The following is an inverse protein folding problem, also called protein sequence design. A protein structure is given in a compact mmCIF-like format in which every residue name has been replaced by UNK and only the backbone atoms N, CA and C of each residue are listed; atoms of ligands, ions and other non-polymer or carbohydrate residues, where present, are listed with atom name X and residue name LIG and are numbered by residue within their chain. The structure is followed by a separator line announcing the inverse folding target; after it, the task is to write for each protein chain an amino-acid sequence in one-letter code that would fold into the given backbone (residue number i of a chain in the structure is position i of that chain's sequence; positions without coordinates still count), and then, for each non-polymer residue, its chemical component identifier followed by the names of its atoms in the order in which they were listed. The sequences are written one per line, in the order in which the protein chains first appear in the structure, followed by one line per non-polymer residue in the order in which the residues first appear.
data_IF_235416088024
#
_entry.id   IF_235416088024
#
_cell.length_a   1.000
_cell.length_b   1.000
_cell.length_c   1.000
_cell.angle_alpha   90.00
_cell.angle_beta   90.00
_cell.angle_gamma   90.00
#
_symmetry.space_group_name_H-M   'P 1'
#
loop_
_entity.id
_entity.type
_entity.pdbx_description
1 polymer ?
#
# COMPACT_ATOMS: atom_id res chain seq x y z
N UNK A 1 8.91 57.42 15.44
CA UNK A 1 9.34 57.23 14.02
C UNK A 1 10.00 56.41 14.24
N UNK A 2 11.46 56.60 14.06
CA UNK A 2 12.17 55.36 13.75
C UNK A 2 11.66 53.69 14.07
N UNK A 3 11.48 53.64 15.36
CA UNK A 3 11.40 53.06 16.05
C UNK A 3 9.82 52.02 15.46
N UNK A 4 9.21 53.26 15.35
CA UNK A 4 7.58 52.57 14.04
C UNK A 4 7.81 52.05 13.42
N UNK A 5 8.66 52.47 12.33
CA UNK A 5 8.87 51.56 10.73
C UNK A 5 9.84 50.63 11.01
N UNK A 6 11.02 50.20 12.39
CA UNK A 6 11.14 48.94 12.77
C UNK A 6 10.48 48.14 12.96
N UNK A 7 9.22 48.30 13.80
CA UNK A 7 8.18 47.44 14.54
C UNK A 7 7.80 46.89 12.91
N UNK A 8 7.01 48.13 12.09
CA UNK A 8 6.50 47.62 11.00
C UNK A 8 7.61 46.66 9.96
N UNK A 9 8.85 46.82 10.16
CA UNK A 9 9.31 46.08 9.08
C UNK A 9 9.69 44.57 8.95
N UNK A 10 9.74 44.70 10.93
CA UNK A 10 10.17 43.14 11.34
C UNK A 10 8.40 42.57 11.00
N UNK A 11 7.56 42.88 11.31
CA UNK A 11 6.15 41.99 11.31
C UNK A 11 6.11 41.53 9.30
N UNK A 12 6.33 42.45 8.64
CA UNK A 12 6.47 42.32 7.06
C UNK A 12 7.28 41.44 6.86
N UNK A 13 8.94 41.63 7.32
CA UNK A 13 9.72 40.60 6.98
C UNK A 13 9.14 38.90 7.55
N UNK A 14 8.29 39.24 8.76
CA UNK A 14 8.17 37.83 9.88
C UNK A 14 6.84 37.27 9.08
N UNK A 15 6.33 37.98 8.73
CA UNK A 15 4.58 37.80 7.63
C UNK A 15 5.28 36.81 6.13
N UNK A 16 6.29 37.49 5.14
CA UNK A 16 7.07 37.09 4.41
C UNK A 16 7.56 35.56 4.97
N UNK A 17 8.44 35.25 5.49
CA UNK A 17 9.24 34.29 5.87
C UNK A 17 8.04 33.26 6.87
N UNK A 18 6.87 33.98 7.17
CA UNK A 18 5.54 32.64 7.58
C UNK A 18 5.22 32.49 6.12
N UNK A 19 4.99 33.22 5.51
CA UNK A 19 4.39 32.91 3.48
C UNK A 19 5.33 32.18 3.12
N UNK A 20 6.77 31.75 2.78
CA UNK A 20 7.60 31.09 2.46
C UNK A 20 7.61 29.57 2.89
N UNK A 21 7.74 29.65 4.38
CA UNK A 21 7.59 28.80 5.29
C UNK A 21 7.04 27.59 4.88
N UNK A 22 5.49 28.17 5.03
CA UNK A 22 4.10 27.34 4.39
C UNK A 22 4.36 27.15 2.93
N UNK A 23 4.42 27.71 2.12
CA UNK A 23 4.66 27.05 0.60
C UNK A 23 5.66 26.07 0.56
N UNK A 24 7.04 26.45 1.14
CA UNK A 24 8.26 25.00 1.37
C UNK A 24 7.57 24.06 2.02
N UNK A 25 6.53 23.71 2.99
CA UNK A 25 6.28 23.08 3.59
C UNK A 25 5.24 21.90 2.59
N UNK A 26 4.50 22.76 2.27
CA UNK A 26 3.50 21.82 1.52
C UNK A 26 4.00 21.73 0.02
N UNK A 27 4.79 21.91 -0.28
CA UNK A 27 6.20 21.67 -1.60
C UNK A 27 6.49 20.10 -1.10
N UNK A 28 6.93 20.14 -0.09
CA UNK A 28 7.99 19.36 0.49
C UNK A 28 7.33 17.90 0.64
N UNK A 29 6.10 18.31 1.81
CA UNK A 29 4.99 17.25 1.96
C UNK A 29 4.31 16.40 0.69
N UNK A 30 4.17 17.30 -0.36
CA UNK A 30 3.76 16.85 -1.73
C UNK A 30 4.77 15.71 -2.31
N UNK A 31 6.12 16.09 -1.93
CA UNK A 31 7.74 15.40 -2.85
C UNK A 31 7.23 13.97 -1.85
N UNK A 32 7.00 14.09 -0.69
CA UNK A 32 7.58 12.92 0.20
C UNK A 32 6.41 12.07 0.07
N UNK A 33 4.82 12.60 -0.36
CA UNK A 33 4.19 11.86 -0.62
C UNK A 33 4.12 11.04 -1.70
N UNK A 34 4.64 11.16 -3.02
CA UNK A 34 5.29 10.90 -3.80
C UNK A 34 6.29 9.82 -3.72
N UNK A 35 7.32 10.23 -2.92
CA UNK A 35 8.09 9.23 -2.70
C UNK A 35 7.68 7.89 -2.52
N UNK A 36 6.97 8.03 -0.52
CA UNK A 36 6.52 7.07 -0.27
C UNK A 36 5.45 6.17 -0.96
N UNK A 37 4.46 6.78 -2.31
CA UNK A 37 3.65 6.20 -3.49
C UNK A 37 4.85 5.10 -3.88
N UNK A 38 5.93 5.61 -4.81
CA UNK A 38 6.83 5.34 -5.60
C UNK A 38 7.32 4.54 -4.67
N UNK A 39 7.79 4.24 -3.39
CA UNK A 39 8.69 3.04 -2.53
C UNK A 39 7.90 1.87 -2.29
N UNK A 40 6.53 2.50 -1.81
CA UNK A 40 5.35 1.31 -1.58
C UNK A 40 5.12 0.36 -3.22
N UNK A 41 5.01 1.10 -4.58
CA UNK A 41 5.08 0.17 -5.40
C UNK A 41 5.78 -0.20 -5.83
N UNK A 42 7.64 0.45 -5.53
CA UNK A 42 8.79 -0.52 -5.66
C UNK A 42 8.71 -1.88 -4.79
N UNK A 43 8.24 -1.77 -3.67
CA UNK A 43 8.32 -3.02 -2.48
C UNK A 43 7.60 -3.51 -3.08
N UNK A 44 6.52 -3.46 -4.21
CA UNK A 44 5.68 -4.90 -4.48
C UNK A 44 5.91 -5.28 -5.64
N UNK A 45 7.13 -4.50 -6.16
CA UNK A 45 7.59 -4.99 -7.86
C UNK A 45 8.91 -5.59 -7.61
N UNK A 46 9.66 -5.35 -6.52
CA UNK A 46 10.96 -6.08 -6.35
C UNK A 46 11.25 -6.75 -4.85
N UNK A 47 12.58 -7.31 -5.15
CA UNK A 47 12.69 -7.78 -3.29
C UNK A 47 12.51 -8.94 -2.98
N UNK A 48 12.23 -9.34 -2.11
CA UNK A 48 11.22 -10.48 -1.26
C UNK A 48 10.23 -10.27 -1.84
N UNK A 49 9.16 -9.42 -2.14
CA UNK A 49 7.51 -9.77 -2.24
C UNK A 49 7.91 -9.70 -3.63
N UNK A 50 8.17 -9.80 -4.70
CA UNK A 50 8.87 -10.04 -6.00
C UNK A 50 8.82 -11.85 -5.89
N UNK A 51 9.78 -11.82 -5.46
CA UNK A 51 10.09 -13.39 -4.95
C UNK A 51 8.97 -14.20 -4.45
N UNK A 52 7.77 -13.37 -3.53
CA UNK A 52 6.88 -13.78 -2.83
C UNK A 52 5.83 -14.32 -3.92
N UNK A 53 5.55 -13.11 -4.78
CA UNK A 53 4.94 -13.24 -5.86
C UNK A 53 4.93 -14.51 -6.66
N UNK A 54 6.20 -14.85 -7.15
CA UNK A 54 6.82 -15.76 -8.18
C UNK A 54 6.33 -17.02 -7.42
N UNK A 55 6.87 -16.91 -5.87
CA UNK A 55 6.66 -18.39 -5.21
C UNK A 55 4.97 -18.75 -5.31
N UNK A 56 4.55 -18.34 -4.97
CA UNK A 56 2.86 -18.54 -5.23
C UNK A 56 2.59 -17.98 -6.57
N UNK A 57 2.65 -17.76 -7.29
CA UNK A 57 2.06 -17.66 -8.62
C UNK A 57 2.69 -18.99 -9.12
N UNK A 58 3.57 -19.44 -8.85
CA UNK A 58 4.03 -21.23 -9.18
C UNK A 58 3.19 -21.73 -8.17
N UNK A 59 3.11 -22.00 -7.09
CA UNK A 59 2.17 -22.76 -6.35
C UNK A 59 0.27 -22.50 -6.62
N UNK A 60 -0.01 -21.36 -7.22
CA UNK A 60 -1.64 -21.00 -7.73
C UNK A 60 -2.00 -21.78 -8.86
N UNK A 61 -0.86 -21.80 -10.25
CA UNK A 61 -0.85 -22.58 -11.39
C UNK A 61 -0.18 -24.03 -11.29
N UNK A 62 0.47 -24.24 -10.34
CA UNK A 62 0.81 -25.57 -10.79
C UNK A 62 -0.42 -27.00 -10.03
N UNK A 63 -0.30 -28.22 -10.31
CA UNK A 63 -1.20 -28.82 -9.73
C UNK A 63 -0.35 -29.87 -8.74
N UNK A 64 0.71 -29.36 -8.30
CA UNK A 64 1.99 -30.43 -7.68
C UNK A 64 1.37 -30.27 -6.44
N UNK A 65 1.57 -31.26 -5.41
CA UNK A 65 1.54 -31.17 -4.28
C UNK A 65 2.70 -30.49 -3.34
N UNK A 66 1.98 -29.55 -2.31
CA UNK A 66 3.51 -29.00 -1.42
C UNK A 66 3.84 -30.47 -0.92
N UNK A 67 5.32 -30.63 -0.90
CA UNK A 67 6.13 -31.35 0.42
C UNK A 67 6.42 -30.23 1.21
N UNK A 68 7.50 -30.90 2.17
CA UNK A 68 7.70 -29.77 3.73
C UNK A 68 7.84 -28.80 3.53
N UNK A 69 8.91 -28.90 2.93
CA UNK A 69 9.95 -27.63 2.42
C UNK A 69 9.15 -26.36 1.77
N UNK A 70 8.53 -26.71 0.60
CA UNK A 70 7.94 -25.97 0.00
C UNK A 70 6.53 -25.60 0.46
N UNK A 71 6.10 -25.83 1.24
CA UNK A 71 4.64 -25.66 2.24
C UNK A 71 5.47 -24.59 3.18
N UNK A 72 6.44 -24.34 4.02
CA UNK A 72 7.10 -23.39 4.48
C UNK A 72 7.06 -22.15 3.85
N UNK A 73 8.19 -22.29 2.74
CA UNK A 73 8.47 -21.32 1.81
C UNK A 73 7.29 -20.36 1.34
N UNK A 74 6.25 -21.22 0.79
CA UNK A 74 4.77 -20.66 0.32
C UNK A 74 3.98 -20.13 1.74
N UNK A 75 4.34 -20.43 2.75
CA UNK A 75 3.66 -19.77 4.30
C UNK A 75 4.47 -18.73 4.54
N UNK A 76 6.02 -18.30 4.42
CA UNK A 76 6.55 -17.22 3.96
C UNK A 76 6.34 -16.48 3.17
N UNK A 77 5.96 -16.90 2.10
CA UNK A 77 5.68 -16.15 0.69
C UNK A 77 4.32 -15.21 0.75
N UNK A 78 3.40 -16.25 1.72
CA UNK A 78 1.97 -15.72 1.56
C UNK A 78 1.91 -14.60 2.52
N UNK A 79 2.61 -14.87 3.60
CA UNK A 79 2.69 -13.45 5.13
C UNK A 79 3.53 -12.18 4.12
N UNK A 80 4.46 -12.66 3.52
CA UNK A 80 5.54 -11.23 3.12
C UNK A 80 4.86 -10.49 2.26
N UNK A 81 3.35 -11.35 1.17
CA UNK A 81 2.60 -11.26 0.08
C UNK A 81 1.37 -9.90 0.78
N UNK A 82 0.73 -10.69 1.91
CA UNK A 82 0.03 -9.90 3.15
C UNK A 82 0.33 -8.83 3.45
N UNK A 83 1.26 -8.73 4.31
CA UNK A 83 2.14 -7.68 4.79
C UNK A 83 2.41 -6.50 3.82
N UNK A 84 3.19 -6.85 2.57
CA UNK A 84 3.01 -5.83 1.80
C UNK A 84 1.73 -5.21 1.15
N UNK A 85 0.84 -6.07 1.18
CA UNK A 85 -0.67 -5.35 0.65
C UNK A 85 -1.29 -4.36 1.82
N UNK A 86 -1.13 -4.74 3.24
CA UNK A 86 -1.33 -4.15 4.39
C UNK A 86 -0.78 -2.82 4.37
N UNK A 87 0.61 -2.53 4.12
CA UNK A 87 1.55 -1.84 3.88
C UNK A 87 0.87 -0.48 3.21
N UNK A 88 0.75 -0.98 1.76
CA UNK A 88 0.31 -0.04 0.90
C UNK A 88 -1.33 0.49 1.21
N UNK A 89 -2.15 -0.32 2.14
CA UNK A 89 -3.53 -0.04 2.05
C UNK A 89 -3.35 1.49 3.35
N UNK A 90 -2.14 1.18 4.43
CA UNK A 90 -1.95 2.31 5.30
C UNK A 90 -1.22 3.37 4.18
N UNK A 91 -0.92 3.24 3.62
CA UNK A 91 -0.02 4.41 2.52
C UNK A 91 -1.53 5.06 1.98
N UNK A 92 -1.83 4.27 1.13
CA UNK A 92 -3.27 5.20 0.43
C UNK A 92 -4.43 5.56 1.45
N UNK A 93 -4.27 5.31 2.94
CA UNK A 93 -4.96 5.89 4.04
C UNK A 93 -4.45 7.69 4.28
N UNK A 94 -2.63 7.19 4.29
CA UNK A 94 -2.12 8.62 4.57
C UNK A 94 -1.93 9.38 3.36
N UNK A 95 -1.74 9.31 2.46
CA UNK A 95 -2.05 9.81 1.41
C UNK A 95 -2.68 10.45 0.47
N UNK A 96 -2.99 11.47 -0.28
CA UNK A 96 -3.59 12.41 -0.61
C UNK A 96 -3.51 12.82 -2.09
N UNK A 97 -4.76 13.08 -2.82
CA UNK A 97 -4.29 13.88 -3.81
C UNK A 97 -3.72 13.14 -5.03
N UNK A 98 -2.85 14.03 -6.13
CA UNK A 98 -1.85 13.01 -6.74
C UNK A 98 -1.44 11.57 -6.54
N UNK A 99 -0.47 11.66 -5.69
CA UNK A 99 0.05 10.54 -5.11
C UNK A 99 -0.40 9.42 -4.93
N UNK A 100 -1.54 9.56 -4.25
CA UNK A 100 -2.64 8.31 -3.79
C UNK A 100 -2.87 7.91 -5.26
N UNK A 101 -3.93 8.75 -6.09
CA UNK A 101 -4.15 8.12 -7.83
C UNK A 101 -2.80 7.27 -8.30
N UNK A 102 -1.68 7.80 -8.21
CA UNK A 102 -0.73 7.65 -8.57
C UNK A 102 -0.63 5.75 -8.49
N UNK A 103 -0.46 5.58 -6.76
CA UNK A 103 -0.41 4.35 -6.13
C UNK A 103 -1.08 3.52 -7.11
N UNK A 104 -2.84 4.12 -6.25
CA UNK A 104 -3.74 3.37 -6.80
C UNK A 104 -4.08 2.96 -8.44
N UNK A 105 -3.59 3.98 -9.13
CA UNK A 105 -3.23 2.80 -10.38
C UNK A 105 -2.22 2.54 -10.88
N UNK A 106 -0.80 2.49 -9.73
CA UNK A 106 0.21 1.68 -9.97
C UNK A 106 -0.23 -0.05 -9.74
N UNK A 107 -0.53 -0.03 -8.56
CA UNK A 107 -1.63 -1.16 -8.07
C UNK A 107 -1.92 -1.88 -8.19
N UNK A 108 -3.54 -1.03 -9.05
CA UNK A 108 -4.14 -1.73 -9.72
C UNK A 108 -4.35 -3.12 -10.20
N UNK A 109 -3.35 -3.58 -11.06
CA UNK A 109 -3.40 -4.58 -12.32
C UNK A 109 -3.26 -6.03 -10.70
N UNK A 110 -2.35 -5.59 -10.12
CA UNK A 110 -1.39 -6.52 -8.46
C UNK A 110 -2.82 -6.86 -8.00
N UNK A 111 -3.23 -6.04 -7.42
CA UNK A 111 -4.64 -5.91 -6.43
C UNK A 111 -5.55 -7.28 -7.14
N UNK A 112 -5.83 -7.18 -8.77
CA UNK A 112 -6.66 -7.38 -9.48
C UNK A 112 -5.91 -9.14 -9.45
N UNK A 113 -4.99 -8.86 -9.78
CA UNK A 113 -4.07 -10.20 -10.06
C UNK A 113 -4.65 -11.51 -8.97
N UNK A 114 -3.93 -10.39 -7.52
CA UNK A 114 -4.22 -11.53 -6.34
C UNK A 114 -5.44 -12.04 -5.70
N UNK A 115 -6.04 -10.95 -6.10
CA UNK A 115 -7.69 -10.67 -5.37
C UNK A 115 -8.87 -12.32 -5.42
N UNK A 116 -8.17 -13.19 -6.12
CA UNK A 116 -8.71 -14.95 -6.31
C UNK A 116 -7.51 -15.18 -6.13
N UNK A 117 -5.92 -15.30 -6.17
CA UNK A 117 -5.24 -16.41 -5.71
C UNK A 117 -4.78 -16.11 -4.99
N UNK A 118 -4.42 -14.96 -4.16
CA UNK A 118 -4.22 -15.16 -2.36
C UNK A 118 -5.12 -16.37 -2.02
N UNK A 119 -6.12 -16.54 -2.23
CA UNK A 119 -7.38 -17.19 -1.76
C UNK A 119 -7.01 -18.79 -1.83
N UNK A 120 -6.88 -18.85 -3.67
CA UNK A 120 -6.30 -20.27 -3.65
C UNK A 120 -4.88 -20.88 -3.86
N UNK A 121 -4.11 -19.91 -3.13
CA UNK A 121 -2.95 -20.48 -2.36
C UNK A 121 -2.95 -20.47 -0.94
N UNK A 122 -3.80 -19.52 -0.40
CA UNK A 122 -4.18 -20.12 0.70
C UNK A 122 -4.85 -21.38 1.21
N UNK A 123 -5.35 -21.84 0.32
CA UNK A 123 -6.48 -23.25 0.40
C UNK A 123 -5.08 -24.42 0.41
N UNK A 124 -4.23 -24.42 -0.76
CA UNK A 124 -3.06 -25.05 -1.01
C UNK A 124 -2.03 -25.33 0.04
N UNK A 125 -1.42 -24.45 0.59
CA UNK A 125 -0.94 -24.09 1.76
C UNK A 125 -1.88 -25.01 3.10
N UNK A 126 -3.05 -24.64 3.18
CA UNK A 126 -3.75 -25.37 4.70
C UNK A 126 -3.81 -26.88 4.65
N UNK A 127 -4.42 -27.36 2.87
CA UNK A 127 -4.32 -28.43 2.56
C UNK A 127 -3.10 -29.66 3.14
N UNK A 128 -1.85 -28.76 2.45
CA UNK A 128 -0.53 -29.39 2.86
C UNK A 128 0.20 -29.50 4.34
N UNK A 129 -0.48 -28.32 4.85
CA UNK A 129 0.18 -28.06 6.56
C UNK A 129 -0.99 -29.10 7.28
N UNK A 130 -2.24 -29.56 6.72
CA UNK A 130 -3.38 -30.38 7.98
C UNK A 130 -3.45 -29.54 8.66
N UNK A 131 -3.68 -28.70 9.00
CA UNK A 131 -3.96 -26.89 9.91
C UNK A 131 -4.80 -26.02 8.96
N UNK A 132 -5.67 -25.25 9.60
CA UNK A 132 -6.07 -23.76 9.08
C UNK A 132 -4.92 -22.75 9.58
N UNK A 133 -4.76 -21.67 8.87
CA UNK A 133 -3.43 -20.36 8.67
C UNK A 133 -4.57 -19.92 9.45
N UNK A 134 -5.51 -19.42 9.65
CA UNK A 134 -6.08 -18.31 10.53
C UNK A 134 -6.23 -18.55 11.64
N UNK A 135 -6.06 -17.11 12.33
CA UNK A 135 -6.16 -17.45 14.03
C UNK A 135 -7.86 -16.77 14.17
N UNK A 136 -8.76 -17.12 15.30
CA UNK A 136 -9.63 -17.31 15.33
C UNK A 136 -10.61 -15.38 15.11
N UNK A 137 -9.61 -14.63 15.44
CA UNK A 137 -9.53 -13.03 14.95
C UNK A 137 -9.33 -12.93 13.43
N UNK A 138 -9.18 -13.59 12.15
CA UNK A 138 -8.89 -13.41 11.19
C UNK A 138 -10.32 -13.78 10.78
N UNK A 139 -11.33 -14.67 11.40
CA UNK A 139 -12.87 -14.85 11.67
C UNK A 139 -13.49 -13.62 11.64
N UNK A 140 -13.06 -12.74 12.43
CA UNK A 140 -14.17 -12.05 12.88
C UNK A 140 -14.80 -10.99 11.86
N UNK A 141 -16.04 -10.86 10.94
CA UNK A 141 -16.88 -10.26 10.61
C UNK A 141 -16.32 -9.13 9.83
N UNK A 142 -16.06 -9.12 8.12
CA UNK A 142 -15.85 -7.81 7.52
C UNK A 142 -15.99 -6.52 8.53
N UNK A 143 -14.62 -5.74 8.97
CA UNK A 143 -15.56 -4.12 9.35
C UNK A 143 -16.01 -3.29 8.62
N UNK A 144 -17.08 -2.76 8.67
CA UNK A 144 -17.75 -2.10 7.50
C UNK A 144 -16.89 -0.82 6.66
N UNK A 145 -15.67 -0.46 6.91
CA UNK A 145 -14.32 0.02 6.73
C UNK A 145 -14.45 -0.47 5.24
N UNK A 146 -14.11 -1.94 5.12
CA UNK A 146 -13.42 -2.41 3.87
C UNK A 146 -14.30 -2.64 2.74
N UNK A 147 -15.20 -2.93 3.51
CA UNK A 147 -16.78 -3.15 2.25
C UNK A 147 -16.33 -1.58 1.26
N UNK A 148 -15.95 -0.68 1.62
CA UNK A 148 -16.50 0.58 0.91
C UNK A 148 -15.30 0.84 0.40
N UNK A 149 -13.98 0.25 0.72
CA UNK A 149 -12.77 0.40 -0.10
C UNK A 149 -12.75 -0.54 -1.26
N UNK A 150 -13.48 -1.29 -1.64
CA UNK A 150 -13.88 -2.81 -2.74
C UNK A 150 -14.91 -2.71 -3.52
N UNK A 151 -15.38 -1.40 -3.08
CA UNK A 151 -16.67 -0.95 -3.83
C UNK A 151 -15.68 -0.12 -5.79
N UNK A 152 -14.52 -0.76 -6.24
CA UNK A 152 -13.93 0.55 -7.09
C UNK A 152 -15.39 0.44 -8.36
N UNK A 153 -16.06 1.63 -8.43
CA UNK A 153 -17.03 1.84 -9.62
C UNK A 153 -15.78 2.86 -10.55
N UNK A 154 -15.26 2.05 -11.45
CA UNK A 154 -15.22 2.81 -12.66
C UNK A 154 -15.64 4.13 -13.16
N UNK A 155 -15.43 5.20 -12.23
CA UNK A 155 -15.33 6.50 -13.26
C UNK A 155 -15.65 6.45 -14.52
N UNK A 156 -17.04 6.41 -14.98
CA UNK A 156 -17.16 6.42 -16.51
C UNK A 156 -16.60 7.78 -17.44
N UNK A 157 -16.22 8.15 -18.14
CA UNK A 157 -15.89 8.84 -19.20
C UNK A 157 -14.80 9.93 -18.58
N UNK A 158 -13.90 10.03 -19.63
CA UNK A 158 -12.71 11.03 -19.94
C UNK A 158 -12.86 10.66 -21.39
N UNK A 159 -13.49 10.49 -22.19
CA UNK A 159 -13.15 10.27 -23.90
C UNK A 159 -12.52 11.57 -24.10
#
# INVERSE_FOLDING_TARGET
MLRDLVAVASVAVSLVALGVSLVVQWGQRRREDFELARSLHQDLTSGEVAQARDILGGLVRSDRALDATSSVEATRAYFTLLWCFERIEVGLQISSGRPRQFLTRAIRWHVLEWERDIVVAKRKIEKCRGAGIDDERSQAAPRPSCQRAMTWRPSAAVR
#
